data_IF_400356728234
#
_entry.id   IF_400356728234
#
_cell.length_a   1.000
_cell.length_b   1.000
_cell.length_c   1.000
_cell.angle_alpha   90.00
_cell.angle_beta   90.00
_cell.angle_gamma   90.00
#
_symmetry.space_group_name_H-M   'P 1'
#
loop_
_entity.id
_entity.type
_entity.pdbx_description
1 polymer ?
#
# COMPACT_ATOMS: atom_id res chain seq x y z
N UNK A 1 18.82 7.15 33.94
CA UNK A 1 19.22 5.52 32.69
C UNK A 1 17.97 5.84 31.98
N UNK A 2 18.12 6.39 31.04
CA UNK A 2 16.72 7.39 29.98
C UNK A 2 17.55 5.24 28.67
N UNK A 3 16.25 4.31 28.57
CA UNK A 3 15.89 3.26 27.98
C UNK A 3 15.50 3.87 26.46
N UNK A 4 16.59 3.17 25.31
CA UNK A 4 16.34 3.65 24.56
C UNK A 4 15.11 2.89 23.57
N UNK A 5 13.84 3.53 23.29
CA UNK A 5 12.92 3.14 22.70
C UNK A 5 13.58 2.21 21.13
N UNK A 6 13.12 1.45 21.31
CA UNK A 6 13.86 0.30 20.01
C UNK A 6 12.87 0.61 18.57
N UNK A 7 13.29 1.43 18.01
CA UNK A 7 12.34 1.67 16.75
C UNK A 7 12.28 0.13 16.28
N UNK A 8 11.33 -0.46 16.17
CA UNK A 8 10.75 -1.62 15.39
C UNK A 8 10.21 -1.19 14.25
N UNK A 9 11.09 -0.85 13.14
CA UNK A 9 10.47 -0.65 11.63
C UNK A 9 10.56 -2.20 11.06
N UNK A 10 8.92 -2.31 10.60
CA UNK A 10 8.60 -3.63 10.05
C UNK A 10 8.48 -3.15 8.15
N UNK A 11 9.09 -4.29 7.78
CA UNK A 11 9.58 -3.99 6.18
C UNK A 11 8.04 -5.22 5.74
N UNK A 12 7.11 -4.26 4.69
CA UNK A 12 6.66 -5.20 4.53
C UNK A 12 6.99 -5.38 2.81
N UNK A 13 7.37 -6.75 2.59
CA UNK A 13 7.27 -7.77 0.97
C UNK A 13 5.78 -7.85 0.75
N UNK A 14 5.90 -7.44 -0.80
CA UNK A 14 4.52 -7.65 -1.25
C UNK A 14 4.85 -8.74 -2.11
N UNK A 15 4.16 -9.97 -2.14
CA UNK A 15 4.23 -11.36 -2.72
C UNK A 15 2.91 -11.45 -3.74
N UNK A 16 2.70 -11.63 -4.75
CA UNK A 16 1.58 -11.85 -5.62
C UNK A 16 1.37 -13.84 -5.33
N UNK A 17 0.24 -14.12 -4.97
CA UNK A 17 0.18 -15.97 -4.94
C UNK A 17 -1.20 -16.18 -5.94
N UNK A 18 -0.50 -17.48 -6.52
CA UNK A 18 -1.89 -17.99 -7.50
C UNK A 18 -2.23 -18.58 -6.37
N UNK A 19 -3.79 -18.72 -6.44
CA UNK A 19 -5.01 -19.17 -5.70
C UNK A 19 -5.34 -20.20 -6.76
N UNK A 20 -5.41 -21.86 -6.13
CA UNK A 20 -5.60 -22.88 -6.73
C UNK A 20 -6.97 -23.29 -5.93
N UNK A 21 -8.05 -23.43 -6.25
CA UNK A 21 -8.94 -24.53 -5.56
C UNK A 21 -10.01 -25.58 -7.14
N UNK A 22 -10.16 -26.59 -7.40
CA UNK A 22 -10.77 -27.75 -7.49
C UNK A 22 -10.17 -28.40 -9.70
N UNK A 23 -10.34 -29.64 -9.07
CA UNK A 23 -9.73 -30.47 -9.96
C UNK A 23 -10.94 -30.72 -10.56
N UNK A 24 -10.82 -30.02 -12.18
CA UNK A 24 -11.50 -30.44 -13.60
C UNK A 24 -10.69 -30.77 -14.10
N UNK A 25 -10.47 -32.05 -14.91
CA UNK A 25 -10.64 -32.54 -15.96
C UNK A 25 -10.41 -31.23 -16.99
N UNK A 26 -9.70 -30.63 -17.59
CA UNK A 26 -10.55 -29.75 -19.01
C UNK A 26 -8.85 -29.77 -20.17
N UNK A 27 -9.13 -29.04 -21.03
CA UNK A 27 -7.88 -28.86 -22.31
C UNK A 27 -7.54 -27.55 -21.88
N UNK A 28 -6.09 -27.53 -22.04
CA UNK A 28 -5.10 -25.93 -22.37
C UNK A 28 -4.69 -26.03 -23.67
N UNK A 29 -4.84 -25.06 -24.63
CA UNK A 29 -4.24 -25.20 -25.81
C UNK A 29 -4.60 -26.50 -26.56
N UNK A 30 -5.55 -27.00 -26.22
CA UNK A 30 -6.29 -28.48 -27.18
C UNK A 30 -5.49 -29.65 -26.42
N UNK A 31 -4.70 -29.82 -25.51
CA UNK A 31 -3.78 -30.88 -25.19
C UNK A 31 -4.74 -31.27 -23.86
N UNK A 32 -4.87 -32.32 -23.27
CA UNK A 32 -5.46 -32.93 -21.87
C UNK A 32 -4.37 -31.81 -21.05
N UNK A 33 -5.01 -31.56 -19.59
CA UNK A 33 -4.57 -31.08 -18.68
C UNK A 33 -3.55 -31.88 -17.88
N UNK A 34 -2.24 -31.61 -18.16
CA UNK A 34 -1.25 -32.44 -17.50
C UNK A 34 -0.43 -31.23 -16.72
N UNK A 35 -0.48 -31.77 -15.61
CA UNK A 35 0.37 -31.85 -14.67
C UNK A 35 2.10 -31.07 -14.75
N UNK A 36 2.68 -30.30 -15.18
CA UNK A 36 3.64 -29.60 -15.51
C UNK A 36 4.58 -28.77 -14.03
N UNK A 37 4.86 -29.73 -12.87
CA UNK A 37 5.86 -28.98 -12.00
C UNK A 37 6.53 -27.32 -12.45
N UNK A 38 6.14 -26.41 -11.29
CA UNK A 38 6.91 -25.07 -11.40
C UNK A 38 8.37 -25.37 -11.18
N UNK A 39 9.09 -25.28 -11.83
CA UNK A 39 10.80 -24.83 -11.82
C UNK A 39 10.99 -24.23 -10.52
N UNK A 40 12.13 -24.69 -9.67
CA UNK A 40 12.26 -23.82 -8.45
C UNK A 40 12.89 -22.73 -8.74
N UNK A 41 11.97 -21.43 -8.34
CA UNK A 41 13.02 -20.18 -8.66
C UNK A 41 13.41 -19.95 -7.52
N UNK A 42 14.73 -19.36 -7.37
CA UNK A 42 15.61 -18.99 -6.25
C UNK A 42 14.87 -17.83 -5.80
N UNK A 43 14.53 -18.15 -4.12
CA UNK A 43 13.39 -17.24 -3.97
C UNK A 43 14.18 -15.56 -3.60
N UNK A 44 15.06 -15.79 -3.69
CA UNK A 44 16.18 -14.93 -3.19
C UNK A 44 16.36 -14.08 -4.67
N UNK A 45 16.44 -14.52 -5.93
CA UNK A 45 16.70 -13.85 -6.55
C UNK A 45 15.26 -13.27 -7.81
N UNK A 46 15.02 -11.89 -6.81
CA UNK A 46 13.94 -11.35 -7.57
C UNK A 46 13.69 -10.20 -7.50
N UNK A 47 13.34 -9.17 -7.93
CA UNK A 47 13.25 -7.63 -7.79
C UNK A 47 12.28 -7.63 -6.81
N UNK A 48 12.39 -6.65 -5.94
CA UNK A 48 12.04 -6.33 -5.12
C UNK A 48 11.82 -4.70 -4.64
N UNK A 49 10.63 -4.30 -3.48
CA UNK A 49 10.40 -2.83 -3.46
C UNK A 49 10.60 -3.05 -1.92
N UNK A 50 11.50 -2.10 -1.41
CA UNK A 50 11.45 -2.30 0.17
C UNK A 50 10.53 -0.46 0.50
N UNK A 51 10.07 -0.62 0.71
CA UNK A 51 9.17 0.66 1.58
C UNK A 51 9.55 0.94 2.69
N UNK A 52 8.87 2.23 3.39
CA UNK A 52 8.98 2.66 4.83
C UNK A 52 7.26 1.80 5.10
N UNK A 53 7.26 1.43 6.18
CA UNK A 53 6.04 1.12 6.97
C UNK A 53 5.53 1.89 7.89
N UNK A 54 4.57 2.82 7.34
CA UNK A 54 4.17 4.49 8.49
C UNK A 54 3.08 3.66 9.25
N UNK A 55 3.56 4.17 10.27
CA UNK A 55 2.78 3.97 11.47
C UNK A 55 1.38 4.43 11.69
N UNK A 56 0.50 4.26 11.11
CA UNK A 56 -1.02 5.13 11.13
C UNK A 56 -2.20 4.28 11.43
N UNK A 57 -3.38 4.27 9.96
CA UNK A 57 -4.42 3.42 9.89
C UNK A 57 -4.55 3.49 8.30
N UNK A 58 -4.78 1.92 8.25
CA UNK A 58 -5.37 1.68 6.72
C UNK A 58 -6.34 2.34 6.36
N UNK A 59 -6.56 3.55 5.03
CA UNK A 59 -7.38 4.10 4.41
C UNK A 59 -7.59 3.50 3.06
N UNK A 60 -8.41 3.75 2.90
CA UNK A 60 -8.90 3.55 1.28
C UNK A 60 -9.98 4.62 0.78
N UNK A 61 -9.52 5.27 -1.01
CA UNK A 61 -10.47 6.28 -1.11
C UNK A 61 -10.73 5.15 -2.81
N UNK A 62 -12.61 4.78 -2.75
CA UNK A 62 -12.68 4.62 -3.16
C UNK A 62 -13.50 5.61 -4.71
N UNK A 63 -13.31 5.36 -5.86
CA UNK A 63 -14.05 6.26 -7.01
C UNK A 63 -14.12 5.45 -8.02
N UNK A 64 -15.84 5.63 -8.45
CA UNK A 64 -16.56 4.91 -9.58
C UNK A 64 -15.99 4.96 -10.33
N UNK A 65 -16.52 3.82 -11.67
CA UNK A 65 -15.81 4.05 -13.09
C UNK A 65 -16.07 4.96 -14.41
N UNK A 66 -17.18 5.65 -13.58
CA UNK A 66 -17.40 6.83 -14.30
C UNK A 66 -16.60 8.18 -13.73
N UNK A 67 -15.85 8.01 -12.74
CA UNK A 67 -14.72 8.55 -12.37
C UNK A 67 -15.22 10.24 -11.34
N UNK A 68 -16.79 10.03 -11.24
CA UNK A 68 -17.85 11.16 -10.98
C UNK A 68 -18.16 11.31 -9.06
N UNK A 69 -18.06 9.90 -8.61
CA UNK A 69 -18.22 9.49 -7.21
C UNK A 69 -17.26 9.66 -6.36
N UNK A 70 -16.83 9.22 -5.16
CA UNK A 70 -15.59 9.35 -4.35
C UNK A 70 -16.65 8.66 -2.78
N UNK A 71 -15.73 7.69 -2.53
CA UNK A 71 -15.98 7.09 -0.74
C UNK A 71 -14.91 6.91 -0.29
N UNK A 72 -14.74 7.10 1.12
CA UNK A 72 -13.80 6.73 1.77
C UNK A 72 -14.22 5.60 2.49
N UNK A 73 -13.01 4.54 2.90
CA UNK A 73 -13.51 3.24 3.81
C UNK A 73 -11.93 3.58 4.72
N UNK A 74 -11.90 2.65 5.93
CA UNK A 74 -11.12 2.15 6.62
C UNK A 74 -11.02 1.00 6.07
N UNK A 75 -10.08 -0.04 6.82
CA UNK A 75 -9.96 -1.47 6.56
C UNK A 75 -10.84 -2.37 6.34
N UNK A 76 -12.04 -1.85 7.52
CA UNK A 76 -13.38 -2.64 7.39
C UNK A 76 -14.79 -2.47 7.17
N UNK A 77 -14.58 -1.28 6.74
CA UNK A 77 -15.96 -0.37 6.55
C UNK A 77 -15.81 0.98 5.73
N UNK A 78 -17.15 1.20 5.15
CA UNK A 78 -16.83 2.40 4.52
C UNK A 78 -16.98 3.32 5.90
N UNK A 79 -16.86 4.51 5.79
CA UNK A 79 -16.72 5.44 6.45
C UNK A 79 -17.13 6.70 6.37
N UNK A 80 -17.84 7.50 7.14
CA UNK A 80 -18.51 9.27 6.19
C UNK A 80 -18.31 9.98 7.13
N UNK A 81 -18.21 11.19 7.24
CA UNK A 81 -17.64 12.26 8.21
C UNK A 81 -18.22 11.96 9.48
N UNK A 82 -19.62 11.75 9.43
CA UNK A 82 -20.42 11.44 10.86
C UNK A 82 -19.78 10.06 11.83
N UNK A 83 -19.48 9.27 10.61
CA UNK A 83 -18.50 8.13 11.42
C UNK A 83 -17.56 8.08 10.88
N UNK A 84 -16.79 8.42 11.47
CA UNK A 84 -14.89 8.87 10.48
C UNK A 84 -14.28 7.90 11.20
N UNK A 85 -12.92 7.87 10.46
CA UNK A 85 -11.70 7.25 11.37
C UNK A 85 -10.75 8.23 11.42
N UNK A 86 -10.54 9.13 12.47
CA UNK A 86 -9.10 9.84 12.51
C UNK A 86 -9.37 11.44 11.58
N UNK A 87 -10.99 11.59 11.28
CA UNK A 87 -11.25 12.92 10.08
C UNK A 87 -11.09 12.18 8.79
N UNK A 88 -10.62 11.11 8.57
CA UNK A 88 -10.33 10.36 6.77
C UNK A 88 -11.07 10.58 6.11
N UNK A 89 -12.27 10.63 6.61
CA UNK A 89 -13.63 10.87 5.52
C UNK A 89 -14.15 12.58 5.43
N UNK A 90 -13.78 12.78 6.47
CA UNK A 90 -13.72 14.29 6.21
C UNK A 90 -12.98 15.06 5.52
N UNK A 91 -11.52 14.70 5.50
CA UNK A 91 -10.01 14.94 4.12
C UNK A 91 -11.07 15.16 3.16
N UNK A 92 -11.22 13.15 2.82
CA UNK A 92 -11.69 13.00 2.25
C UNK A 92 -12.67 14.02 0.99
N UNK A 93 -13.75 14.71 1.63
CA UNK A 93 -14.86 15.31 0.89
C UNK A 93 -14.43 16.49 0.86
N UNK A 94 -13.29 16.69 1.68
CA UNK A 94 -12.80 18.71 1.41
C UNK A 94 -11.82 18.66 0.06
N UNK A 95 -11.22 17.33 0.02
CA UNK A 95 -10.34 17.34 -1.25
C UNK A 95 -10.42 16.74 -2.35
N UNK A 96 -12.11 16.71 -2.26
CA UNK A 96 -12.72 15.62 -3.76
C UNK A 96 -12.18 15.81 -4.91
N UNK A 97 -12.18 17.01 -5.30
CA UNK A 97 -11.72 17.20 -6.74
C UNK A 97 -10.17 17.38 -7.03
N UNK A 98 -9.25 16.86 -5.85
CA UNK A 98 -8.09 16.35 -6.27
C UNK A 98 -8.00 15.10 -6.42
N UNK A 99 -8.74 14.40 -5.45
CA UNK A 99 -8.71 13.13 -5.25
C UNK A 99 -9.36 12.59 -6.33
N UNK A 100 -10.36 13.07 -7.12
CA UNK A 100 -10.96 12.57 -8.61
C UNK A 100 -9.94 12.01 -9.40
N UNK A 101 -8.53 12.77 -9.35
CA UNK A 101 -7.52 12.76 -10.65
C UNK A 101 -7.05 11.44 -10.42
N UNK A 102 -6.82 11.23 -9.56
CA UNK A 102 -6.58 9.27 -9.32
C UNK A 102 -6.99 8.22 -10.56
N UNK A 103 -8.24 8.98 -10.55
CA UNK A 103 -8.81 7.79 -11.95
C UNK A 103 -9.53 6.86 -10.97
N UNK A 104 -10.60 6.51 -11.39
CA UNK A 104 -11.36 4.93 -11.21
C UNK A 104 -10.70 3.80 -10.26
N UNK A 105 -11.35 3.41 -9.20
CA UNK A 105 -10.96 1.95 -9.06
C UNK A 105 -10.69 2.23 -7.17
N UNK A 106 -10.06 1.47 -6.85
CA UNK A 106 -9.89 1.31 -5.65
C UNK A 106 -8.26 1.97 -5.10
N UNK A 107 -7.94 2.83 -4.37
CA UNK A 107 -6.58 3.38 -4.05
C UNK A 107 -6.28 3.33 -2.28
N UNK A 108 -5.56 2.18 -1.95
CA UNK A 108 -4.82 1.92 -0.91
C UNK A 108 -3.55 2.80 -0.31
N UNK A 109 -4.17 3.02 0.88
CA UNK A 109 -2.55 3.80 1.38
C UNK A 109 -3.11 3.71 3.02
N UNK A 110 -1.82 5.14 3.54
CA UNK A 110 -1.96 4.77 5.29
C UNK A 110 -2.42 6.17 5.43
N UNK A 111 -3.06 6.70 6.37
CA UNK A 111 -3.88 7.96 7.35
C UNK A 111 -3.16 8.16 8.42
N UNK A 112 -2.10 8.70 8.09
CA UNK A 112 -0.82 8.58 9.65
C UNK A 112 -0.65 10.63 9.86
N UNK A 113 -0.01 10.60 10.55
CA UNK A 113 0.58 11.91 11.07
C UNK A 113 -0.11 12.57 12.15
N UNK A 114 -0.32 13.53 12.55
CA UNK A 114 -0.92 14.16 13.70
C UNK A 114 -1.98 13.51 14.36
N UNK A 115 -1.53 13.60 15.60
CA UNK A 115 -2.87 12.53 16.49
C UNK A 115 -3.55 11.45 15.73
N UNK A 116 -2.28 10.63 15.20
CA UNK A 116 -2.89 9.23 15.10
C UNK A 116 -1.25 8.14 14.85
N UNK A 117 -1.48 7.26 16.20
CA UNK A 117 -0.61 6.37 16.36
C UNK A 117 0.69 7.51 17.00
N UNK A 118 2.20 7.18 15.87
CA UNK A 118 3.63 7.45 16.11
C UNK A 118 3.60 9.37 16.42
N UNK A 119 2.38 9.65 15.09
CA UNK A 119 2.15 11.57 14.89
C UNK A 119 3.69 11.69 14.32
N UNK A 120 4.98 11.16 13.88
CA UNK A 120 5.96 11.63 13.37
C UNK A 120 6.45 13.10 13.76
N UNK A 121 5.73 13.40 14.52
CA UNK A 121 6.37 15.13 14.71
C UNK A 121 5.49 16.31 14.01
N UNK A 122 4.52 16.02 13.32
CA UNK A 122 3.77 16.40 12.14
C UNK A 122 2.32 16.95 12.38
N UNK A 123 2.64 18.42 11.98
CA UNK A 123 1.62 19.35 12.44
C UNK A 123 0.22 18.72 11.79
N UNK A 124 0.05 18.01 10.56
CA UNK A 124 -0.96 17.66 9.86
C UNK A 124 -1.28 16.20 9.56
N UNK A 125 -2.25 15.73 8.99
CA UNK A 125 -2.13 14.40 8.48
C UNK A 125 -1.92 14.35 7.34
N UNK A 126 -1.95 12.88 6.79
CA UNK A 126 -1.47 12.68 5.38
C UNK A 126 -1.88 11.36 4.95
N UNK A 127 -2.31 11.24 3.79
CA UNK A 127 -2.21 10.12 3.41
C UNK A 127 -1.56 9.47 2.00
N UNK A 128 -0.91 8.48 2.34
CA UNK A 128 0.47 8.21 1.65
C UNK A 128 -0.19 6.41 0.52
N UNK A 129 -0.06 6.70 -0.37
CA UNK A 129 -0.91 5.43 -1.46
C UNK A 129 0.96 4.26 -1.39
N UNK A 130 0.07 2.91 -0.95
CA UNK A 130 0.74 1.89 -1.13
C UNK A 130 1.53 1.33 -2.27
N UNK A 131 1.22 1.72 -3.81
CA UNK A 131 1.25 0.97 -4.86
C UNK A 131 2.02 2.12 -5.46
N UNK A 132 3.33 1.81 -5.11
CA UNK A 132 4.39 2.32 -5.31
C UNK A 132 4.54 2.27 -7.09
N UNK A 133 4.23 0.95 -7.55
CA UNK A 133 4.32 0.37 -8.81
C UNK A 133 3.31 1.38 -9.75
N UNK A 134 2.45 2.03 -9.35
CA UNK A 134 1.24 2.99 -10.43
C UNK A 134 1.58 4.24 -10.20
N UNK A 135 2.12 4.55 -8.88
CA UNK A 135 2.23 5.81 -8.29
C UNK A 135 3.84 6.21 -7.53
N UNK A 136 4.69 7.19 -8.49
CA UNK A 136 5.82 7.80 -8.18
C UNK A 136 5.21 9.27 -7.46
N UNK A 137 6.03 9.43 -6.23
CA UNK A 137 5.94 11.15 -5.71
C UNK A 137 6.08 12.14 -6.87
N UNK A 138 6.56 11.59 -7.98
CA UNK A 138 6.77 12.98 -9.29
C UNK A 138 5.51 13.54 -10.13
N UNK A 139 5.16 12.37 -9.61
CA UNK A 139 3.23 12.06 -10.63
C UNK A 139 2.00 12.15 -9.63
N UNK A 140 2.14 12.36 -8.99
CA UNK A 140 1.27 12.45 -7.71
C UNK A 140 0.94 13.89 -6.92
N UNK A 141 0.51 15.02 -7.11
CA UNK A 141 0.06 16.40 -6.40
C UNK A 141 -0.45 16.45 -4.69
N UNK A 142 -0.40 17.03 -4.28
CA UNK A 142 -0.79 17.60 -3.00
C UNK A 142 -2.17 17.41 -3.21
N UNK A 143 -3.21 16.94 -2.35
CA UNK A 143 -2.78 16.24 -0.83
C UNK A 143 -2.05 14.76 -0.58
N UNK A 144 -2.47 14.53 -2.21
CA UNK A 144 -1.79 13.06 -1.78
C UNK A 144 0.05 12.24 -1.66
N UNK A 145 0.25 11.51 -1.34
CA UNK A 145 1.60 11.10 -1.26
C UNK A 145 1.52 9.95 -1.68
N UNK A 146 2.88 9.89 -1.34
CA UNK A 146 3.17 7.98 -1.81
C UNK A 146 3.94 7.40 -0.81
N UNK A 147 4.04 6.00 -0.21
CA UNK A 147 4.84 5.59 1.14
C UNK A 147 6.20 5.89 0.64
N UNK A 148 6.85 6.43 1.23
CA UNK A 148 9.00 6.09 1.02
C UNK A 148 9.35 4.88 0.28
N UNK A 149 9.98 5.32 -0.98
CA UNK A 149 11.07 3.73 -1.37
C UNK A 149 11.98 4.36 -0.24
N UNK A 150 12.59 2.99 -0.13
CA UNK A 150 13.50 2.97 0.60
C UNK A 150 14.58 1.98 -0.48
N UNK A 151 14.46 1.24 -0.83
CA UNK A 151 15.10 0.68 -1.93
C UNK A 151 14.67 -0.18 -2.80
N UNK A 152 14.80 -0.26 -4.15
CA UNK A 152 14.00 -0.75 -5.34
C UNK A 152 15.27 -1.51 -6.25
N UNK A 153 15.45 -3.11 -6.63
CA UNK A 153 16.28 -4.02 -6.72
C UNK A 153 16.44 -4.93 -6.69
N UNK A 154 17.25 -5.73 -7.24
CA UNK A 154 17.34 -7.19 -6.47
C UNK A 154 17.50 -7.77 -4.87
N UNK A 155 16.74 -8.52 -4.68
CA UNK A 155 16.67 -9.26 -3.00
C UNK A 155 18.32 -9.20 -3.00
N UNK A 156 18.39 -8.26 -1.75
CA UNK A 156 19.96 -8.11 -1.22
C UNK A 156 19.78 -7.77 0.37
N UNK A 157 19.82 -8.72 1.06
CA UNK A 157 20.01 -8.72 2.51
C UNK A 157 20.88 -7.25 3.15
N UNK A 158 21.74 -6.92 2.66
CA UNK A 158 22.52 -5.85 3.08
C UNK A 158 22.28 -4.63 2.57
N UNK A 159 21.46 -4.68 1.60
CA UNK A 159 20.12 -3.56 1.29
C UNK A 159 19.48 -3.46 1.84
N UNK A 160 18.33 -4.54 2.05
CA UNK A 160 17.03 -4.29 3.23
C UNK A 160 18.11 -4.14 4.44
N UNK A 161 19.39 -4.77 5.16
CA UNK A 161 19.73 -3.80 6.41
C UNK A 161 20.33 -2.32 6.52
N UNK A 162 20.78 -2.12 5.59
CA UNK A 162 20.96 -0.57 5.60
C UNK A 162 19.66 0.16 5.16
N UNK A 163 18.35 0.10 4.85
CA UNK A 163 17.19 0.20 4.91
C UNK A 163 17.04 0.76 6.26
N UNK A 164 16.75 -0.52 7.05
CA UNK A 164 16.01 -0.79 8.37
C UNK A 164 17.43 0.43 9.49
N UNK A 165 18.82 0.47 9.11
CA UNK A 165 19.40 1.83 9.64
C UNK A 165 19.26 3.26 9.44
N UNK A 166 19.04 3.48 8.09
CA UNK A 166 18.75 4.53 8.00
C UNK A 166 17.27 5.30 8.37
N UNK A 167 16.20 5.14 9.24
CA UNK A 167 15.19 5.37 9.27
C UNK A 167 15.32 5.50 10.94
#
# INVERSE_FOLDING_TARGET
SVCPTSRSSVVRIHHSAPTTKGNRMFTVNGEALSFVGWPKIARLSRDVIVTEKLDGTNAQIIISDDGMQIAAASRTRLITPQDDNFGFAGWVERNREALLRLGPGRHYGEWWGSGIQRGYGLKEKRFSLFNVTRWLQSNIDAPVYVVPVLYKGMFDLLEIEKCLTGL
#
